data_IF_486341070675
#
_entry.id   IF_486341070675
#
_cell.length_a   1.000
_cell.length_b   1.000
_cell.length_c   1.000
_cell.angle_alpha   90.00
_cell.angle_beta   90.00
_cell.angle_gamma   90.00
#
_symmetry.space_group_name_H-M   'P 1'
#
loop_
_entity.id
_entity.type
_entity.pdbx_description
1 polymer ?
#
# COMPACT_ATOMS: atom_id res chain seq x y z
N UNK A 1 -13.46 6.28 29.26
CA UNK A 1 -12.64 6.35 27.95
C UNK A 1 -11.13 6.97 28.77
N UNK A 2 -10.26 6.22 28.56
CA UNK A 2 -8.99 6.98 29.28
C UNK A 2 -8.32 7.81 28.09
N UNK A 3 -7.77 9.47 28.33
CA UNK A 3 -7.45 9.93 27.92
C UNK A 3 -5.92 9.92 27.18
N UNK A 4 -6.35 9.89 25.69
CA UNK A 4 -5.12 9.42 24.96
C UNK A 4 -4.07 10.27 24.80
N UNK A 5 -2.65 9.73 25.05
CA UNK A 5 -1.71 10.53 25.09
C UNK A 5 -1.29 11.76 24.00
N UNK A 6 -1.43 13.26 23.30
CA UNK A 6 -1.68 14.01 22.30
C UNK A 6 -0.74 13.18 21.82
N UNK A 7 0.51 12.60 21.74
CA UNK A 7 1.41 12.03 20.51
C UNK A 7 0.70 11.52 20.26
N UNK A 8 -0.35 10.27 20.98
CA UNK A 8 -1.01 9.34 20.26
C UNK A 8 -2.21 9.77 19.37
N UNK A 9 -2.18 10.92 19.63
CA UNK A 9 -3.83 11.31 19.19
C UNK A 9 -3.68 12.08 17.63
N UNK A 10 -2.15 12.55 17.39
CA UNK A 10 -1.62 13.09 16.39
C UNK A 10 -0.96 12.25 15.15
N UNK A 11 -0.43 11.08 15.72
CA UNK A 11 -0.25 9.86 15.07
C UNK A 11 -1.41 9.48 14.63
N UNK A 12 -2.55 8.60 15.27
CA UNK A 12 -3.82 8.81 14.59
C UNK A 12 -4.79 9.44 14.03
N UNK A 13 -4.76 10.55 14.10
CA UNK A 13 -4.90 11.94 12.70
C UNK A 13 -4.00 11.05 11.45
N UNK A 14 -2.61 11.86 11.54
CA UNK A 14 -2.26 11.74 10.55
C UNK A 14 -2.12 10.49 9.76
N UNK A 15 -2.39 9.54 10.19
CA UNK A 15 -3.22 7.68 9.81
C UNK A 15 -4.14 7.78 9.30
N UNK A 16 -5.07 8.70 9.73
CA UNK A 16 -6.04 8.93 9.26
C UNK A 16 -6.43 9.47 8.07
N UNK A 17 -5.66 11.23 8.08
CA UNK A 17 -5.85 11.85 7.06
C UNK A 17 -4.96 10.50 5.45
N UNK A 18 -3.91 10.00 6.19
CA UNK A 18 -3.66 9.26 4.77
C UNK A 18 -4.67 8.11 4.06
N UNK A 19 -5.19 7.59 5.12
CA UNK A 19 -6.05 7.14 4.52
C UNK A 19 -7.28 7.37 4.25
N UNK A 20 -7.74 8.71 4.03
CA UNK A 20 -8.52 9.69 3.17
C UNK A 20 -8.18 9.73 2.01
N UNK A 21 -6.94 10.35 1.88
CA UNK A 21 -5.85 10.57 0.90
C UNK A 21 -6.15 9.15 0.29
N UNK A 22 -5.21 8.27 0.35
CA UNK A 22 -5.64 6.87 -0.46
C UNK A 22 -6.80 6.46 -0.63
N UNK A 23 -7.77 6.63 -0.24
CA UNK A 23 -9.62 5.91 -0.41
C UNK A 23 -9.84 6.95 -1.56
N UNK A 24 -9.71 8.31 -1.79
CA UNK A 24 -9.82 8.83 -2.84
C UNK A 24 -9.04 8.66 -4.49
N UNK A 25 -7.53 7.83 -4.13
CA UNK A 25 -7.14 7.49 -5.01
C UNK A 25 -8.23 6.82 -6.59
N UNK A 26 -8.23 6.63 -7.50
CA UNK A 26 -8.93 6.35 -8.88
C UNK A 26 -8.48 4.65 -8.86
N UNK A 27 -9.38 4.29 -9.05
CA UNK A 27 -9.08 2.31 -8.84
C UNK A 27 -7.59 2.23 -10.27
N UNK A 28 -7.28 2.64 -11.83
CA UNK A 28 -6.22 2.35 -12.10
C UNK A 28 -5.25 3.24 -10.98
N UNK A 29 -4.55 3.90 -10.30
CA UNK A 29 -3.50 3.86 -9.98
C UNK A 29 -3.90 2.97 -8.56
N UNK A 30 -4.60 2.62 -7.79
CA UNK A 30 -4.67 1.88 -6.58
C UNK A 30 -4.24 0.08 -7.17
N UNK A 31 -4.90 -0.22 -8.24
CA UNK A 31 -3.86 -1.22 -9.23
C UNK A 31 -2.67 -1.07 -9.68
N UNK A 32 -2.23 0.07 -10.11
CA UNK A 32 -0.45 0.14 -10.39
C UNK A 32 0.28 0.22 -9.06
N UNK A 33 -0.06 0.72 -7.91
CA UNK A 33 0.45 0.72 -6.64
C UNK A 33 0.21 -1.12 -6.03
N UNK A 34 -0.89 -1.76 -6.06
CA UNK A 34 -0.46 -3.19 -6.03
C UNK A 34 0.61 -3.63 -6.72
N UNK A 35 0.46 -3.53 -8.29
CA UNK A 35 1.20 -4.43 -9.18
C UNK A 35 2.76 -3.73 -8.71
N UNK A 36 2.75 -2.89 -8.36
CA UNK A 36 4.71 -1.82 -7.82
C UNK A 36 5.00 -3.09 -6.24
N UNK A 37 4.08 -3.00 -5.59
CA UNK A 37 4.33 -3.94 -4.54
C UNK A 37 4.50 -5.46 -4.72
N UNK A 38 3.59 -6.05 -5.95
CA UNK A 38 4.19 -7.14 -6.07
C UNK A 38 5.52 -7.38 -6.72
N UNK A 39 6.19 -6.72 -7.74
CA UNK A 39 6.88 -6.51 -8.01
C UNK A 39 8.56 -6.65 -7.37
N UNK A 40 7.87 -5.45 -5.96
CA UNK A 40 9.42 -5.69 -4.85
C UNK A 40 8.95 -6.72 -4.14
N UNK A 41 7.85 -7.64 -3.45
CA UNK A 41 7.66 -8.65 -2.89
C UNK A 41 8.49 -10.50 -3.72
N UNK A 42 7.62 -10.07 -5.38
CA UNK A 42 8.54 -10.93 -5.87
C UNK A 42 10.20 -12.11 -5.74
N UNK A 43 10.80 -11.16 -5.70
CA UNK A 43 12.03 -11.73 -5.65
C UNK A 43 12.29 -12.65 -3.90
N UNK A 44 11.89 -11.91 -3.36
CA UNK A 44 11.65 -12.88 -1.96
C UNK A 44 10.70 -14.26 -2.02
N UNK A 45 9.51 -13.80 -2.45
CA UNK A 45 8.70 -14.74 -2.51
C UNK A 45 9.54 -15.98 -3.35
N UNK A 46 10.61 -15.89 -4.32
CA UNK A 46 11.32 -17.09 -5.05
C UNK A 46 12.54 -17.20 -4.89
N UNK A 47 12.95 -16.77 -3.75
CA UNK A 47 14.18 -17.38 -3.12
C UNK A 47 13.37 -18.30 -2.01
N UNK A 48 12.17 -18.12 -1.93
CA UNK A 48 11.96 -19.24 -0.63
C UNK A 48 10.99 -19.95 -0.92
N UNK A 49 11.62 -20.28 -2.72
CA UNK A 49 11.05 -21.51 -3.79
C UNK A 49 9.26 -21.22 -4.12
N UNK A 50 8.75 -20.30 -3.84
CA UNK A 50 7.74 -19.96 -4.71
C UNK A 50 7.33 -19.35 -5.32
N UNK A 51 6.22 -20.19 -6.64
CA UNK A 51 6.09 -19.58 -8.12
C UNK A 51 5.05 -18.58 -8.02
N UNK A 52 5.73 -17.45 -8.25
CA UNK A 52 4.96 -16.04 -8.26
C UNK A 52 5.20 -15.72 -9.39
N UNK A 53 4.02 -15.03 -10.22
CA UNK A 53 3.64 -14.31 -11.01
C UNK A 53 3.47 -12.85 -10.70
N UNK A 54 4.11 -11.89 -10.99
CA UNK A 54 3.51 -10.20 -11.34
C UNK A 54 2.47 -10.12 -11.95
N UNK A 55 1.55 -8.93 -12.33
CA UNK A 55 0.26 -8.87 -13.05
C UNK A 55 1.10 -8.16 -14.07
N UNK A 56 1.11 -7.86 -15.08
CA UNK A 56 1.19 -7.16 -16.19
C UNK A 56 0.29 -6.04 -16.75
N UNK A 57 0.53 -4.86 -16.59
CA UNK A 57 -0.24 -3.56 -16.58
C UNK A 57 0.34 -2.62 -17.61
N UNK A 58 -0.54 -2.18 -18.57
CA UNK A 58 0.07 -1.30 -19.23
C UNK A 58 0.32 -0.31 -18.58
N UNK A 59 1.57 0.17 -18.43
CA UNK A 59 2.25 1.39 -17.86
C UNK A 59 1.79 2.83 -19.15
N UNK A 60 0.72 3.62 -18.42
CA UNK A 60 0.65 4.74 -19.51
C UNK A 60 1.61 5.69 -19.59
N UNK A 61 1.83 6.06 -20.49
CA UNK A 61 3.32 7.30 -20.55
C UNK A 61 2.89 8.05 -19.72
#
# INVERSE_FOLDING_TARGET
MGTLKPEVARLLAAKEERRCKLAGVPFPDKVRAVVRLQRMVAPVLRARGRQVRVWNIKESP
#
